data_IF_641785878987
#
_entry.id   IF_641785878987
#
_cell.length_a   1.000
_cell.length_b   1.000
_cell.length_c   1.000
_cell.angle_alpha   90.00
_cell.angle_beta   90.00
_cell.angle_gamma   90.00
#
_symmetry.space_group_name_H-M   'P 1'
#
loop_
_entity.id
_entity.type
_entity.pdbx_description
1 polymer ?
#
# COMPACT_ATOMS: atom_id res chain seq x y z
N UNK A 1 -15.07 -18.74 -0.35
CA UNK A 1 -14.37 -17.70 0.70
C UNK A 1 -14.66 -16.42 0.30
N UNK A 2 -15.32 -15.32 1.20
CA UNK A 2 -15.24 -14.31 0.56
C UNK A 2 -13.81 -13.15 0.86
N UNK A 3 -13.45 -12.68 -0.76
CA UNK A 3 -12.19 -11.94 -0.50
C UNK A 3 -12.16 -10.70 0.91
N UNK A 4 -11.40 -10.53 1.27
CA UNK A 4 -10.99 -9.49 2.74
C UNK A 4 -10.84 -8.33 2.23
N UNK A 5 -11.26 -7.42 2.97
CA UNK A 5 -11.16 -5.58 2.26
C UNK A 5 -9.29 -5.76 1.77
N UNK A 6 -8.66 -6.20 2.93
CA UNK A 6 -6.86 -5.72 2.34
C UNK A 6 -6.93 -6.13 1.14
N UNK A 7 -6.98 -7.33 0.59
CA UNK A 7 -6.88 -8.00 -0.03
C UNK A 7 -7.63 -7.57 -1.46
N UNK A 8 -8.82 -6.63 -1.55
CA UNK A 8 -9.55 -6.13 -2.55
C UNK A 8 -8.78 -4.95 -3.01
N UNK A 9 -8.42 -4.22 -1.79
CA UNK A 9 -7.95 -2.96 -1.53
C UNK A 9 -6.60 -2.95 -1.99
N UNK A 10 -5.59 -3.96 -1.87
CA UNK A 10 -4.42 -4.02 -2.80
C UNK A 10 -4.66 -4.40 -3.97
N UNK A 11 -5.75 -5.24 -4.64
CA UNK A 11 -5.84 -5.42 -5.95
C UNK A 11 -5.97 -4.62 -6.65
N UNK A 12 -7.54 -3.85 -6.02
CA UNK A 12 -7.91 -2.30 -7.04
C UNK A 12 -6.57 -1.01 -6.97
N UNK A 13 -6.03 -0.94 -5.85
CA UNK A 13 -4.90 -0.32 -6.02
C UNK A 13 -4.00 -0.95 -7.16
N UNK A 14 -3.14 -2.03 -7.09
CA UNK A 14 -2.40 -2.07 -8.28
C UNK A 14 -2.98 -1.93 -9.76
N UNK A 15 -4.05 -2.27 -9.56
CA UNK A 15 -5.29 -1.92 -10.58
C UNK A 15 -4.83 -0.41 -11.39
N UNK A 16 -5.76 0.26 -10.24
CA UNK A 16 -5.34 1.68 -10.48
C UNK A 16 -3.53 2.79 -10.91
N UNK A 17 -2.60 1.88 -10.08
CA UNK A 17 -1.23 2.05 -10.52
C UNK A 17 -1.16 2.03 -11.65
N UNK A 18 -1.38 0.91 -12.45
CA UNK A 18 -1.42 0.57 -13.87
C UNK A 18 -1.79 1.25 -14.29
N UNK A 19 -3.12 1.68 -14.22
CA UNK A 19 -3.82 2.33 -15.75
C UNK A 19 -3.32 3.88 -15.57
N UNK A 20 -2.90 4.26 -14.00
CA UNK A 20 -2.42 5.70 -13.94
C UNK A 20 -1.20 6.09 -14.58
N UNK A 21 -0.28 5.07 -14.22
CA UNK A 21 1.20 5.05 -14.87
C UNK A 21 2.29 5.67 -13.63
N UNK A 22 3.36 5.41 -13.94
CA UNK A 22 4.51 5.25 -12.73
C UNK A 22 4.31 7.02 -12.13
N UNK A 23 4.20 7.91 -13.15
CA UNK A 23 3.65 9.78 -12.57
C UNK A 23 2.98 10.05 -12.23
N UNK A 24 1.50 9.29 -11.52
CA UNK A 24 0.43 9.77 -11.02
C UNK A 24 1.19 10.26 -9.79
N UNK A 25 0.46 11.48 -9.50
CA UNK A 25 0.85 11.66 -8.73
C UNK A 25 -0.35 11.14 -7.34
N UNK A 26 0.34 11.53 -5.74
CA UNK A 26 -0.57 11.18 -5.18
C UNK A 26 -0.65 12.30 -3.66
N UNK A 27 -1.79 12.30 -2.82
CA UNK A 27 -1.78 13.49 -1.57
C UNK A 27 -0.58 13.25 -0.93
N UNK A 28 0.52 12.36 -1.09
CA UNK A 28 1.41 12.59 0.09
C UNK A 28 2.32 13.38 -1.05
N UNK A 29 2.75 15.05 -0.53
CA UNK A 29 3.66 15.46 -1.83
C UNK A 29 4.65 15.07 -2.16
N UNK A 30 5.01 15.07 -3.38
CA UNK A 30 6.52 15.05 -3.88
C UNK A 30 6.15 13.62 -4.02
N UNK A 31 5.50 12.64 -3.91
CA UNK A 31 5.39 11.04 -4.26
C UNK A 31 4.41 10.51 -5.34
N UNK A 32 4.93 10.07 -6.13
CA UNK A 32 4.13 9.69 -7.31
C UNK A 32 3.73 8.11 -7.30
N UNK A 33 3.04 7.55 -8.14
CA UNK A 33 2.95 6.23 -8.29
C UNK A 33 3.96 5.02 -7.71
N UNK A 34 4.82 5.44 -8.64
CA UNK A 34 6.51 4.60 -8.50
C UNK A 34 6.80 4.77 -7.13
N UNK A 35 6.88 5.75 -6.34
CA UNK A 35 7.05 5.67 -5.13
C UNK A 35 6.30 5.38 -4.05
N UNK A 36 5.22 5.60 -4.14
CA UNK A 36 3.79 4.64 -3.57
C UNK A 36 3.95 2.89 -3.40
N UNK A 37 4.41 2.39 -5.02
CA UNK A 37 4.84 0.95 -4.64
C UNK A 37 6.04 0.91 -4.89
N UNK A 38 7.13 1.53 -4.60
CA UNK A 38 8.42 0.94 -3.43
C UNK A 38 7.88 1.25 -2.43
N UNK A 39 7.44 1.92 -1.68
CA UNK A 39 6.77 2.31 -0.16
C UNK A 39 6.29 0.90 -0.10
N UNK A 40 4.98 0.30 -0.37
CA UNK A 40 4.03 -0.87 -0.31
C UNK A 40 5.23 -2.09 -0.06
N UNK A 41 6.22 -2.12 -1.52
CA UNK A 41 7.07 -3.68 -1.47
C UNK A 41 8.68 -3.26 -0.43
N UNK A 42 8.97 -2.20 -0.09
CA UNK A 42 9.79 -2.10 1.25
C UNK A 42 9.27 -2.70 2.64
N UNK A 43 7.83 -1.98 2.67
CA UNK A 43 7.20 -3.01 3.88
C UNK A 43 7.02 -3.99 3.90
N UNK A 44 6.61 -5.00 2.50
CA UNK A 44 6.37 -5.79 3.02
C UNK A 44 7.60 -6.68 3.36
N UNK A 45 8.60 -6.10 2.58
CA UNK A 45 10.29 -6.74 2.30
C UNK A 45 11.07 -6.83 3.63
N UNK A 46 10.56 -5.98 4.59
CA UNK A 46 11.55 -5.66 5.84
C UNK A 46 10.32 -6.42 7.40
N UNK A 47 10.57 -7.34 8.15
CA UNK A 47 10.23 -8.03 8.83
C UNK A 47 10.60 -7.26 10.13
N UNK A 48 11.61 -6.62 9.88
CA UNK A 48 11.70 -5.95 11.14
C UNK A 48 11.09 -4.37 11.23
N UNK A 49 11.12 -3.63 10.20
CA UNK A 49 10.37 -2.31 9.77
C UNK A 49 8.46 -3.14 9.57
N UNK A 50 7.86 -3.68 9.60
CA UNK A 50 6.72 -3.75 9.85
C UNK A 50 6.79 -3.20 11.26
N UNK A 51 7.25 -3.22 12.31
CA UNK A 51 7.44 -2.91 13.74
C UNK A 51 7.40 -1.62 13.83
N UNK A 52 8.47 -0.65 12.96
CA UNK A 52 9.10 0.89 12.80
C UNK A 52 8.61 1.78 12.06
N UNK A 53 7.39 1.41 11.31
CA UNK A 53 6.46 2.10 10.16
C UNK A 53 5.92 3.90 11.32
N UNK A 54 5.43 3.14 12.78
CA UNK A 54 5.52 4.36 13.57
C UNK A 54 6.47 5.19 13.81
N UNK A 55 7.87 4.88 13.35
CA UNK A 55 9.17 5.48 14.15
C UNK A 55 9.57 6.45 12.82
N UNK A 56 9.54 7.84 12.60
CA UNK A 56 9.98 8.23 11.72
C UNK A 56 11.60 7.83 11.11
N UNK A 57 11.86 6.67 10.34
CA UNK A 57 13.44 6.67 9.51
C UNK A 57 13.15 7.32 8.44
N UNK A 58 13.33 8.84 8.86
CA UNK A 58 13.81 9.50 7.52
C UNK A 58 15.01 9.46 6.90
N UNK A 59 15.70 9.94 5.70
CA UNK A 59 16.55 9.25 4.82
C UNK A 59 16.80 8.00 4.62
N UNK A 60 17.17 7.28 5.21
CA UNK A 60 17.11 6.12 5.43
C UNK A 60 16.45 5.14 4.08
N UNK A 61 15.20 5.45 4.88
CA UNK A 61 13.62 4.80 4.09
C UNK A 61 13.52 5.58 2.56
N UNK A 62 14.02 6.84 2.76
CA UNK A 62 14.36 7.09 1.10
C UNK A 62 15.01 6.67 -0.18
N UNK A 63 16.45 6.45 1.03
CA UNK A 63 17.21 5.93 0.39
C UNK A 63 17.05 3.74 -0.24
N UNK A 64 16.08 3.38 0.73
CA UNK A 64 15.65 2.26 -0.01
C UNK A 64 14.16 2.12 -1.04
N UNK A 65 13.82 3.65 -0.96
CA UNK A 65 12.69 3.47 -1.77
C UNK A 65 13.34 3.80 -2.82
N UNK A 66 14.51 4.36 -2.99
CA UNK A 66 15.05 5.09 -4.47
C UNK A 66 15.95 3.94 -5.01
N UNK A 67 16.49 3.13 -4.14
CA UNK A 67 17.37 1.82 -4.31
C UNK A 67 16.11 1.32 -5.20
N UNK A 68 15.25 0.63 -4.58
CA UNK A 68 13.84 0.00 -5.46
C UNK A 68 13.53 0.59 -7.01
N UNK A 69 13.84 1.55 -6.74
CA UNK A 69 13.37 2.43 -8.16
C UNK A 69 13.99 2.50 -9.08
N UNK A 70 15.47 2.63 -8.79
CA UNK A 70 16.31 2.53 -9.49
C UNK A 70 16.76 1.32 -9.92
N UNK A 71 16.30 -0.60 -9.30
CA UNK A 71 16.46 -1.50 -9.34
C UNK A 71 15.58 -2.34 -10.62
N UNK A 72 14.02 -1.68 -10.27
CA UNK A 72 13.03 -2.68 -10.43
C UNK A 72 11.93 -1.44 -11.83
N UNK A 73 11.68 -1.99 -12.71
CA UNK A 73 10.61 -0.69 -13.10
C UNK A 73 9.80 -0.91 -12.34
N UNK A 74 8.64 0.41 -12.47
CA UNK A 74 7.29 0.53 -11.91
C UNK A 74 6.57 -0.72 -12.15
N UNK A 75 6.31 -1.46 -13.36
CA UNK A 75 5.44 -2.52 -13.43
C UNK A 75 6.03 -4.17 -12.80
N UNK A 76 7.14 -4.09 -12.58
CA UNK A 76 7.67 -4.80 -11.44
C UNK A 76 7.62 -4.93 -9.92
N UNK A 77 7.24 -3.43 -9.30
CA UNK A 77 6.98 -3.03 -8.17
C UNK A 77 5.74 -3.65 -8.38
N UNK A 78 4.86 -3.06 -9.03
CA UNK A 78 3.26 -3.13 -8.70
C UNK A 78 3.08 -4.34 -8.64
N UNK A 79 3.51 -5.79 -9.71
CA UNK A 79 2.89 -7.19 -9.62
C UNK A 79 4.07 -7.37 -8.45
N UNK A 80 5.02 -7.57 -7.81
CA UNK A 80 5.36 -7.62 -6.88
C UNK A 80 4.29 -7.58 -5.40
N UNK A 81 4.03 -6.07 -5.16
CA UNK A 81 2.59 -5.51 -4.09
C UNK A 81 1.29 -6.45 -4.77
N UNK A 82 1.09 -6.88 -5.85
CA UNK A 82 0.06 -7.54 -6.20
C UNK A 82 0.13 -9.08 -5.73
N UNK A 83 1.29 -9.44 -6.05
CA UNK A 83 1.31 -10.98 -5.48
C UNK A 83 1.42 -11.06 -3.95
N UNK A 84 2.05 -10.40 -3.14
CA UNK A 84 1.72 -9.99 -2.02
C UNK A 84 3.46 -10.70 -1.52
N UNK A 85 3.62 -10.47 0.28
CA UNK A 85 4.84 -10.96 0.47
C UNK A 85 4.95 -12.84 -0.02
N UNK A 86 6.25 -13.33 -0.39
CA UNK A 86 6.48 -14.69 -1.01
C UNK A 86 6.21 -15.68 0.39
N UNK A 87 5.75 -17.30 -0.28
CA UNK A 87 5.21 -18.04 0.50
C UNK A 87 5.77 -18.17 2.00
N UNK A 88 6.94 -17.92 2.44
CA UNK A 88 7.91 -18.51 3.28
C UNK A 88 8.04 -17.07 4.14
N UNK A 89 7.11 -15.93 3.91
CA UNK A 89 7.55 -15.07 4.99
C UNK A 89 6.34 -14.81 5.93
N UNK A 90 6.41 -14.58 7.04
CA UNK A 90 6.07 -13.94 8.33
C UNK A 90 4.97 -13.88 8.29
N UNK A 91 5.24 -12.32 7.74
CA UNK A 91 3.87 -11.28 7.73
C UNK A 91 2.57 -11.91 7.18
N UNK A 92 2.89 -13.20 6.69
CA UNK A 92 1.68 -14.24 5.98
C UNK A 92 0.68 -14.56 6.65
N UNK A 93 1.06 -14.67 8.05
CA UNK A 93 0.40 -14.65 9.17
C UNK A 93 -1.19 -14.32 8.94
N UNK A 94 -2.54 -15.10 8.76
CA UNK A 94 -3.39 -14.08 8.56
C UNK A 94 -4.28 -13.13 9.54
N UNK A 95 -3.74 -13.78 11.23
CA UNK A 95 -4.16 -12.31 12.21
C UNK A 95 -3.36 -11.28 12.39
N UNK A 96 -2.18 -11.10 11.81
CA UNK A 96 -1.09 -10.24 11.57
C UNK A 96 -1.27 -9.60 10.23
N UNK A 97 -1.61 -9.93 9.41
CA UNK A 97 -1.78 -9.86 8.04
C UNK A 97 -3.23 -9.05 7.50
N UNK A 98 -4.01 -9.23 8.73
CA UNK A 98 -5.14 -8.53 7.90
C UNK A 98 -5.51 -6.81 8.56
N UNK A 99 -5.08 -7.07 9.96
CA UNK A 99 -5.26 -5.48 10.78
C UNK A 99 -4.58 -4.15 9.80
N UNK A 100 -3.25 -5.16 10.02
CA UNK A 100 -2.01 -3.98 9.47
C UNK A 100 -2.25 -3.63 7.91
N UNK A 101 -2.80 -4.57 7.21
CA UNK A 101 -2.56 -4.30 5.85
C UNK A 101 -4.43 -3.62 5.43
N UNK A 102 -5.44 -3.55 6.40
CA UNK A 102 -6.36 -3.02 5.64
C UNK A 102 -6.06 -1.68 5.70
N UNK A 103 -5.56 -0.83 7.11
CA UNK A 103 -5.16 0.69 6.68
C UNK A 103 -4.57 0.85 5.77
N UNK A 104 -3.28 0.25 5.78
CA UNK A 104 -2.63 0.39 4.64
C UNK A 104 -2.76 0.37 3.69
N UNK A 105 -3.66 -0.41 2.84
CA UNK A 105 -3.88 -0.59 1.23
C UNK A 105 -5.51 0.11 1.40
N UNK A 106 -6.23 0.47 2.04
CA UNK A 106 -7.47 1.20 2.25
C UNK A 106 -6.58 2.77 1.99
N UNK A 107 -6.08 3.31 2.95
CA UNK A 107 -5.14 4.70 2.92
C UNK A 107 -4.49 5.16 1.62
N UNK A 108 -3.38 4.08 1.18
CA UNK A 108 -2.83 4.21 -0.02
C UNK A 108 -3.53 4.01 -1.37
N UNK A 109 -4.74 3.45 -1.26
CA UNK A 109 -5.74 3.71 -2.44
C UNK A 109 -6.86 4.86 -2.88
N UNK A 110 -7.03 5.23 -1.58
CA UNK A 110 -7.72 6.76 -1.31
C UNK A 110 -6.65 7.89 -1.54
N UNK A 111 -5.42 7.47 -1.25
CA UNK A 111 -4.18 8.87 -1.11
C UNK A 111 -4.03 8.89 -3.17
N UNK A 112 -4.16 7.50 -3.99
CA UNK A 112 -3.48 7.71 -5.55
C UNK A 112 -4.84 7.86 -6.00
N UNK A 113 -6.31 7.51 -5.70
CA UNK A 113 -7.33 7.83 -6.00
C UNK A 113 -7.61 9.48 -6.38
N UNK A 114 -7.72 10.35 -5.13
CA UNK A 114 -7.63 11.48 -4.99
C UNK A 114 -6.77 12.25 -4.84
N UNK A 115 -5.02 11.78 -4.71
CA UNK A 115 -4.40 12.70 -5.76
C UNK A 115 -3.61 12.38 -6.85
N UNK A 116 -4.52 11.64 -7.80
CA UNK A 116 -3.86 10.93 -9.45
C UNK A 116 -4.78 12.87 -10.07
N UNK A 117 -4.20 12.05 -11.09
CA UNK A 117 -4.88 13.49 -12.61
C UNK A 117 -5.85 14.00 -12.87
N UNK A 118 -7.30 12.69 -12.08
CA UNK A 118 -8.33 12.74 -11.99
C UNK A 118 -9.01 12.64 -10.44
N UNK A 119 -9.04 13.44 -9.74
CA UNK A 119 -8.93 13.31 -8.30
C UNK A 119 -10.63 13.33 -8.04
N UNK A 120 -11.07 12.63 -7.15
CA UNK A 120 -12.52 12.15 -6.91
C UNK A 120 -12.69 12.46 -5.19
N UNK A 121 -13.99 12.31 -5.08
CA UNK A 121 -13.84 12.88 -3.89
C UNK A 121 -13.94 11.14 -2.83
N UNK A 122 -14.32 11.24 -1.58
CA UNK A 122 -14.52 9.94 -0.36
C UNK A 122 -15.09 9.01 -0.67
N UNK A 123 -14.61 7.56 -0.78
CA UNK A 123 -16.42 6.92 -0.94
C UNK A 123 -16.72 6.44 -0.05
N UNK A 124 -18.23 6.24 -0.12
CA UNK A 124 -18.87 5.69 0.45
C UNK A 124 -18.69 4.48 0.94
N UNK A 125 -18.60 3.74 1.96
CA UNK A 125 -18.37 2.43 2.35
C UNK A 125 -18.94 1.26 2.70
N UNK A 126 -19.71 0.60 2.46
CA UNK A 126 -20.31 -0.56 2.97
C UNK A 126 -20.39 -0.38 4.76
N UNK A 127 -21.25 -1.06 5.40
CA UNK A 127 -21.44 -0.35 7.39
C UNK A 127 -19.67 -1.44 7.32
N UNK A 128 -20.14 -2.92 7.01
CA UNK A 128 -19.13 -3.83 7.25
C UNK A 128 -17.43 -3.14 6.85
N UNK A 129 -17.50 -2.61 5.79
CA UNK A 129 -16.03 -2.40 5.70
C UNK A 129 -15.63 -1.12 6.35
N UNK A 130 -16.57 0.13 6.89
CA UNK A 130 -16.43 0.86 7.66
C UNK A 130 -15.98 0.67 8.88
N UNK A 131 -16.68 -0.44 9.67
CA UNK A 131 -16.80 -1.18 11.01
C UNK A 131 -15.20 -1.35 11.08
N UNK A 132 -14.83 -2.10 9.77
CA UNK A 132 -13.90 -3.34 10.36
C UNK A 132 -12.52 -1.77 10.59
N UNK A 133 -12.55 -0.61 9.30
CA UNK A 133 -11.59 -0.12 8.95
C UNK A 133 -11.39 0.96 10.16
N UNK A 134 -12.37 1.09 11.32
CA UNK A 134 -12.64 1.63 12.19
C UNK A 134 -11.87 1.13 13.43
N UNK A 135 -11.88 -0.43 13.60
CA UNK A 135 -11.66 -1.76 14.01
C UNK A 135 -9.94 -1.70 13.95
N UNK A 136 -9.33 -0.84 13.01
CA UNK A 136 -8.04 -1.40 12.37
C UNK A 136 -7.27 -0.21 13.13
N UNK A 137 -7.97 1.05 13.36
CA UNK A 137 -7.62 2.09 13.31
C UNK A 137 -7.52 2.61 15.21
N UNK A 138 -8.18 1.73 15.87
CA UNK A 138 -8.30 2.60 17.31
C UNK A 138 -8.02 1.60 17.93
N UNK A 139 -7.33 0.10 17.69
CA UNK A 139 -6.78 -1.38 18.63
C UNK A 139 -5.33 -1.08 19.07
#
# INVERSE_FOLDING_TARGET
MTESLARSERRELCELMLTLGPDAPTLCTGWTAHHLAAHLRMRESDPIGAVGIVIPFGKTADKHMHELMTKMSFGELVGLVAAGPGRLNPLRMPLIDSKLNTTEFFVHHEDLRRGGPYPVGPRVLSPAADQEIWETAIA
#
